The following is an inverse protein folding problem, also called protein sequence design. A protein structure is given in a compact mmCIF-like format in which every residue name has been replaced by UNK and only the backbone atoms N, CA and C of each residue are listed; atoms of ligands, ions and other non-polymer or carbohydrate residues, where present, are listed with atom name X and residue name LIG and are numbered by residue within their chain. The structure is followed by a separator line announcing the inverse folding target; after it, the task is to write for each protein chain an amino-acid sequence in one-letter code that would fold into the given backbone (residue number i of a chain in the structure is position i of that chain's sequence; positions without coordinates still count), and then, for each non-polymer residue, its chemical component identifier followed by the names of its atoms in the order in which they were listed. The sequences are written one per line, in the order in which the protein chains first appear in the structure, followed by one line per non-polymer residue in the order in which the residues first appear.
data_IF_993562481536
#
_entry.id   IF_993562481536
#
_cell.length_a   1.000
_cell.length_b   1.000
_cell.length_c   1.000
_cell.angle_alpha   90.00
_cell.angle_beta   90.00
_cell.angle_gamma   90.00
#
_symmetry.space_group_name_H-M   'P 1'
#
loop_
_entity.id
_entity.type
_entity.pdbx_description
1 polymer ?
#
# COMPACT_ATOMS: atom_id res chain seq x y z
N UNK A 1 -39.25 6.50 -32.36
CA UNK A 1 -37.72 5.74 -32.32
C UNK A 1 -36.65 6.66 -31.68
N UNK A 2 -36.32 8.26 -32.03
CA UNK A 2 -35.77 9.16 -31.37
C UNK A 2 -35.61 9.21 -30.17
N UNK A 3 -37.13 9.12 -29.13
CA UNK A 3 -36.66 8.99 -27.48
C UNK A 3 -35.67 7.39 -27.07
N UNK A 4 -36.08 6.47 -27.65
CA UNK A 4 -35.42 5.03 -27.87
C UNK A 4 -33.99 5.37 -27.85
N UNK A 5 -33.94 5.77 -29.08
CA UNK A 5 -32.08 6.08 -29.66
C UNK A 5 -31.24 7.18 -28.51
N UNK A 6 -32.23 8.27 -27.98
CA UNK A 6 -31.48 8.98 -26.58
C UNK A 6 -31.40 8.29 -25.11
N UNK A 7 -32.24 7.47 -25.15
CA UNK A 7 -32.29 6.65 -23.97
C UNK A 7 -30.91 5.23 -24.26
N UNK A 8 -30.83 5.07 -25.39
CA UNK A 8 -29.67 4.05 -25.20
C UNK A 8 -28.52 4.56 -25.31
N UNK A 9 -28.39 6.24 -25.67
CA UNK A 9 -26.58 6.93 -25.68
C UNK A 9 -26.46 7.63 -24.57
N UNK A 10 -27.54 8.01 -23.35
CA UNK A 10 -27.11 8.32 -22.46
C UNK A 10 -27.27 6.67 -21.12
N UNK A 11 -27.55 5.86 -21.31
CA UNK A 11 -27.44 4.67 -20.42
C UNK A 11 -25.51 4.08 -21.23
N UNK A 12 -25.40 4.24 -22.19
CA UNK A 12 -24.21 4.35 -23.12
C UNK A 12 -22.96 5.06 -21.99
N UNK A 13 -23.47 6.39 -22.12
CA UNK A 13 -22.41 7.17 -21.61
C UNK A 13 -22.16 7.10 -19.84
N UNK A 14 -23.48 7.10 -19.26
CA UNK A 14 -23.52 6.53 -18.09
C UNK A 14 -22.64 5.44 -17.58
N UNK A 15 -22.65 3.76 -17.90
CA UNK A 15 -22.23 3.09 -17.68
C UNK A 15 -20.59 3.12 -18.40
N UNK A 16 -20.17 4.24 -19.58
CA UNK A 16 -18.96 4.23 -19.64
C UNK A 16 -18.37 5.42 -18.33
N UNK A 17 -19.16 6.18 -18.25
CA UNK A 17 -18.40 6.45 -16.77
C UNK A 17 -18.30 6.36 -15.83
N UNK A 18 -18.98 5.22 -15.22
CA UNK A 18 -18.79 4.27 -14.18
C UNK A 18 -17.36 3.54 -14.39
N UNK A 19 -17.36 2.73 -15.21
CA UNK A 19 -16.34 2.43 -15.77
C UNK A 19 -14.70 2.82 -15.67
N UNK A 20 -14.82 4.34 -15.93
CA UNK A 20 -13.72 5.09 -15.79
C UNK A 20 -12.70 5.42 -14.49
N UNK A 21 -13.13 4.85 -13.42
CA UNK A 21 -12.89 4.94 -11.99
C UNK A 21 -12.23 3.75 -11.88
N UNK A 22 -12.47 2.41 -12.27
CA UNK A 22 -11.88 1.74 -12.09
C UNK A 22 -10.12 1.57 -12.37
N UNK A 23 -8.97 2.14 -11.21
CA UNK A 23 -7.98 2.41 -11.88
C UNK A 23 -7.37 0.76 -11.19
N UNK A 24 -7.04 0.17 -12.06
CA UNK A 24 -6.62 -1.17 -11.67
C UNK A 24 -5.24 -0.87 -10.80
N UNK A 25 -4.56 -0.10 -11.35
CA UNK A 25 -3.13 0.04 -10.53
C UNK A 25 -3.38 0.57 -9.05
N UNK A 26 -4.21 1.70 -8.64
CA UNK A 26 -4.10 1.95 -7.19
C UNK A 26 -5.05 0.63 -6.31
N UNK A 27 -5.94 -0.09 -7.23
CA UNK A 27 -6.63 -1.10 -6.72
C UNK A 27 -5.41 -2.17 -5.85
N UNK A 28 -4.31 -2.60 -7.23
CA UNK A 28 -3.91 -3.50 -6.81
C UNK A 28 -2.41 -3.22 -5.74
N UNK A 29 -2.28 -1.86 -5.69
CA UNK A 29 -1.18 -1.07 -4.66
C UNK A 29 -2.10 -0.70 -3.15
N UNK A 30 -3.30 -0.96 -2.99
CA UNK A 30 -4.12 -0.83 -2.07
C UNK A 30 -4.15 -2.33 -1.77
N UNK A 31 -4.45 -3.20 -2.48
CA UNK A 31 -4.21 -4.67 -1.78
C UNK A 31 -3.00 -5.34 -1.31
N UNK A 32 -1.47 -4.67 -1.68
CA UNK A 32 -0.46 -5.00 -1.53
C UNK A 32 -0.04 -4.35 0.03
N UNK A 33 -0.68 -2.97 -0.13
CA UNK A 33 -0.68 -2.18 1.20
C UNK A 33 -0.87 -2.56 2.03
N UNK A 34 -2.33 -2.89 2.29
CA UNK A 34 -3.18 -4.04 3.13
C UNK A 34 -2.44 -4.68 3.95
N UNK A 35 -2.15 -5.72 2.71
CA UNK A 35 -1.02 -6.99 3.11
C UNK A 35 0.04 -6.56 4.48
N UNK A 36 0.53 -5.47 3.65
CA UNK A 36 1.74 -5.35 4.48
C UNK A 36 1.73 -4.46 5.80
N UNK A 37 0.70 -3.65 5.43
CA UNK A 37 -0.09 -3.39 6.56
C UNK A 37 -0.39 -3.91 7.65
N UNK A 38 -1.02 -4.78 7.38
CA UNK A 38 -1.58 -5.76 8.68
C UNK A 38 -0.30 -6.84 9.88
N UNK A 39 0.88 -6.49 9.06
CA UNK A 39 2.11 -7.22 9.67
C UNK A 39 2.54 -8.52 9.29
N UNK A 40 3.34 -9.22 9.84
CA UNK A 40 3.33 -10.59 10.08
C UNK A 40 4.67 -10.65 11.32
N UNK A 41 4.63 -11.81 11.28
CA UNK A 41 6.10 -12.12 12.86
C UNK A 41 7.08 -13.01 12.18
N UNK A 42 6.94 -12.64 10.44
CA UNK A 42 8.06 -13.27 9.65
C UNK A 42 9.86 -12.25 10.80
N UNK A 43 9.40 -10.98 11.07
CA UNK A 43 10.88 -10.46 11.49
C UNK A 43 11.56 -10.38 13.34
N UNK A 44 9.49 -10.98 13.60
CA UNK A 44 9.75 -10.68 14.82
C UNK A 44 9.96 -12.11 15.77
N UNK A 45 9.81 -13.18 15.11
CA UNK A 45 9.67 -14.83 15.02
C UNK A 45 11.19 -15.06 15.11
N UNK A 46 11.95 -13.75 14.67
CA UNK A 46 13.79 -14.30 14.36
C UNK A 46 14.33 -13.65 15.05
N UNK A 47 15.31 -14.76 15.54
CA UNK A 47 16.39 -14.60 16.85
C UNK A 47 17.51 -13.65 16.26
N UNK A 48 17.89 -14.10 15.01
CA UNK A 48 18.97 -13.15 14.46
C UNK A 48 18.95 -11.58 14.10
N UNK A 49 19.44 -11.01 14.92
CA UNK A 49 19.29 -9.56 14.79
C UNK A 49 19.50 -8.74 13.97
N UNK A 50 21.00 -9.39 13.46
CA UNK A 50 22.07 -8.75 12.35
C UNK A 50 21.02 -9.00 10.84
N UNK A 51 20.83 -10.50 10.49
CA UNK A 51 19.62 -10.64 9.21
C UNK A 51 18.69 -10.03 9.25
N UNK A 52 17.55 -9.87 10.73
CA UNK A 52 16.71 -8.76 10.62
C UNK A 52 17.01 -7.08 9.98
N UNK A 53 18.40 -6.96 10.84
CA UNK A 53 19.41 -5.20 10.60
C UNK A 53 19.45 -5.29 9.35
N UNK A 54 19.37 -6.24 8.67
CA UNK A 54 19.95 -5.88 7.16
C UNK A 54 18.41 -6.25 6.22
N UNK A 55 17.54 -6.17 6.52
CA UNK A 55 16.40 -6.86 5.82
C UNK A 55 15.44 -5.38 6.13
N UNK A 56 15.31 -5.17 7.24
CA UNK A 56 14.24 -3.77 7.22
C UNK A 56 14.45 -2.69 6.53
N UNK A 57 15.68 -2.36 6.14
CA UNK A 57 15.76 -1.34 5.18
C UNK A 57 14.84 -1.31 4.13
N UNK A 58 15.24 -2.45 3.44
CA UNK A 58 14.55 -3.00 2.41
C UNK A 58 12.60 -2.94 2.72
N UNK A 59 12.70 -3.52 3.33
CA UNK A 59 11.31 -3.65 3.33
C UNK A 59 10.44 -2.19 3.98
N UNK A 60 11.59 -1.11 4.46
CA UNK A 60 11.03 0.42 4.50
C UNK A 60 10.96 0.69 3.59
N UNK A 61 12.09 1.25 3.12
CA UNK A 61 11.93 1.58 1.62
C UNK A 61 11.20 1.10 0.32
N UNK A 62 10.83 -0.35 0.76
CA UNK A 62 9.68 -0.79 -0.23
C UNK A 62 8.16 0.02 -0.11
N UNK A 63 7.93 0.00 1.85
CA UNK A 63 6.54 0.73 2.00
C UNK A 63 6.16 2.43 1.44
N UNK A 64 7.76 3.14 1.83
CA UNK A 64 7.75 4.06 0.91
C UNK A 64 7.51 4.32 -0.75
N UNK A 65 8.03 3.39 -1.13
CA UNK A 65 7.71 3.19 -2.75
C UNK A 65 6.44 2.84 -3.02
N UNK A 66 5.46 2.22 -2.43
CA UNK A 66 4.16 2.16 -2.07
C UNK A 66 3.37 3.52 -1.91
N UNK A 67 4.00 4.16 -0.76
CA UNK A 67 3.24 5.54 -0.37
C UNK A 67 3.34 6.24 -1.74
N UNK A 68 4.59 6.49 -2.02
CA UNK A 68 4.62 7.61 -2.91
C UNK A 68 3.35 7.58 -4.46
N UNK A 69 2.95 5.98 -4.68
CA UNK A 69 2.43 6.05 -5.42
C UNK A 69 0.35 6.02 -5.22
N UNK A 70 0.31 5.74 -3.30
CA UNK A 70 -0.61 5.50 -2.84
C UNK A 70 -0.50 6.36 -1.48
N UNK A 71 -0.12 7.32 -1.24
CA UNK A 71 -0.34 8.80 -0.25
C UNK A 71 -0.70 8.61 0.85
N UNK A 72 -2.02 8.46 0.78
CA UNK A 72 -3.30 8.05 1.63
C UNK A 72 -3.75 7.14 2.49
N UNK A 73 -2.52 6.12 2.36
CA UNK A 73 -3.03 4.72 2.47
C UNK A 73 -2.76 4.51 3.70
N UNK A 74 -3.93 5.01 4.54
CA UNK A 74 -3.52 4.34 6.07
C UNK A 74 -2.64 3.28 6.66
N UNK A 75 -3.17 2.21 6.40
CA UNK A 75 -2.08 1.46 6.62
C UNK A 75 -0.66 1.50 6.53
N UNK A 76 -0.42 1.15 5.57
CA UNK A 76 0.76 1.69 5.00
C UNK A 76 1.88 3.02 5.51
N UNK A 77 1.15 4.29 5.98
CA UNK A 77 1.39 5.01 6.73
C UNK A 77 1.80 5.26 7.90
N UNK A 78 0.97 3.98 8.54
CA UNK A 78 0.97 3.76 10.33
C UNK A 78 2.39 2.71 10.25
N UNK A 79 1.98 1.43 8.81
CA UNK A 79 3.60 1.05 8.70
C UNK A 79 4.65 1.42 8.83
N UNK A 80 4.92 2.26 8.09
CA UNK A 80 5.79 3.66 8.12
C UNK A 80 6.24 3.54 9.25
N UNK A 81 5.28 4.64 9.90
CA UNK A 81 5.58 5.18 10.94
C UNK A 81 6.35 4.04 12.19
N UNK A 82 5.62 3.66 12.50
CA UNK A 82 5.77 2.30 13.44
C UNK A 82 7.31 1.29 13.11
N UNK A 83 7.80 1.11 11.81
CA UNK A 83 8.73 0.66 11.78
C UNK A 83 9.98 1.15 11.67
N UNK A 84 9.93 2.78 11.41
CA UNK A 84 11.49 3.70 11.29
C UNK A 84 11.35 4.00 12.45
N UNK A 85 10.80 3.96 13.38
CA UNK A 85 10.57 4.26 14.61
C UNK A 85 11.54 3.16 15.21
N UNK A 86 10.83 1.81 15.29
CA UNK A 86 11.38 0.50 15.85
C UNK A 86 12.57 0.28 15.14
N UNK A 87 13.19 0.57 14.24
CA UNK A 87 14.20 0.40 12.91
C UNK A 87 15.62 1.79 13.97
N UNK A 88 14.99 2.40 14.07
CA UNK A 88 15.29 3.62 14.82
C UNK A 88 16.04 3.14 16.05
N UNK A 89 14.96 2.72 16.70
CA UNK A 89 15.55 2.66 18.24
C UNK A 89 16.07 1.12 18.21
N UNK A 90 16.17 -0.04 17.33
CA UNK A 90 16.97 -1.16 17.72
C UNK A 90 18.41 -0.74 16.61
N UNK A 91 18.23 -0.22 15.80
CA UNK A 91 19.57 -0.40 15.19
C UNK A 91 20.45 0.76 15.07
N UNK A 92 19.58 2.37 15.19
CA UNK A 92 20.56 3.17 15.28
C UNK A 92 20.96 4.05 16.86
N UNK A 93 20.02 3.53 17.40
CA UNK A 93 20.29 4.35 19.17
C UNK A 93 20.76 3.08 20.00
N UNK A 94 20.18 1.81 19.61
CA UNK A 94 20.78 0.95 20.30
C UNK A 94 22.00 0.31 19.85
N UNK A 95 23.07 0.06 20.66
CA UNK A 95 23.97 -0.64 20.18
C UNK A 95 24.14 -2.10 19.87
N UNK A 96 23.24 -1.97 18.53
CA UNK A 96 22.89 -3.66 17.96
C UNK A 96 23.69 -4.30 17.64
#
# INVERSE_FOLDING_TARGET
MIQLAIARTAAAVALTALLAGCSIKRYAINAVGDMLASGGSVFTADDDPILIGEALPFSLKFIESLLAEEPEHRGLLLAAGRGFVLYSYAYVHLPA
#
